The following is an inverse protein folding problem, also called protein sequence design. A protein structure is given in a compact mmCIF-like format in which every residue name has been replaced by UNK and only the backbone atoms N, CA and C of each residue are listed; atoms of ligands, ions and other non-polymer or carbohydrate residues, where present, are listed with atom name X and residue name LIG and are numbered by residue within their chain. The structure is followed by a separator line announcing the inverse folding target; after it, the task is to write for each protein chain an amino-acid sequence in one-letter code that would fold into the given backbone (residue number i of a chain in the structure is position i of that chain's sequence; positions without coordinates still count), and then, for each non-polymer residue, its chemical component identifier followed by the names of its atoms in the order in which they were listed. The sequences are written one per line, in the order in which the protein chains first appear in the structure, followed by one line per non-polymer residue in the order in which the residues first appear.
data_IF_241126022967
#
_entry.id   IF_241126022967
#
_cell.length_a   1.000
_cell.length_b   1.000
_cell.length_c   1.000
_cell.angle_alpha   90.00
_cell.angle_beta   90.00
_cell.angle_gamma   90.00
#
_symmetry.space_group_name_H-M   'P 1'
#
loop_
_entity.id
_entity.type
_entity.pdbx_description
1 polymer ?
#
# COMPACT_ATOMS: atom_id res chain seq x y z
N UNK A 1 5.28 -16.01 -6.07
CA UNK A 1 3.89 -15.82 -5.22
C UNK A 1 3.02 -15.89 -7.20
N UNK A 2 1.83 -16.53 -6.83
CA UNK A 2 1.31 -16.71 -8.37
C UNK A 2 0.70 -15.30 -8.84
N UNK A 3 -0.23 -14.57 -7.63
CA UNK A 3 -0.42 -13.08 -8.20
C UNK A 3 0.70 -11.93 -8.26
N UNK A 4 0.25 -11.32 -9.01
CA UNK A 4 1.03 -9.49 -9.14
C UNK A 4 1.07 -8.94 -8.01
N UNK A 5 1.59 -7.74 -7.32
CA UNK A 5 1.58 -6.68 -6.83
C UNK A 5 -0.03 -5.56 -7.29
N UNK A 6 -0.52 -5.57 -8.26
CA UNK A 6 -1.37 -4.75 -8.69
C UNK A 6 -3.03 -6.07 -8.76
N UNK A 7 -3.10 -6.94 -8.81
CA UNK A 7 -4.16 -8.39 -8.48
C UNK A 7 -5.39 -7.51 -7.56
N UNK A 8 -6.18 -7.65 -8.05
CA UNK A 8 -7.41 -6.98 -6.89
C UNK A 8 -7.57 -7.99 -5.94
N UNK A 9 -7.14 -9.21 -6.00
CA UNK A 9 -7.39 -9.66 -4.30
C UNK A 9 -6.42 -9.17 -3.28
N UNK A 10 -4.96 -8.82 -4.08
CA UNK A 10 -4.10 -8.41 -3.12
C UNK A 10 -4.35 -7.25 -2.76
N UNK A 11 -4.69 -6.21 -3.52
CA UNK A 11 -5.27 -4.60 -3.59
C UNK A 11 -6.60 -4.50 -2.39
N UNK A 12 -7.50 -5.67 -2.08
CA UNK A 12 -8.52 -5.97 -1.59
C UNK A 12 -7.82 -6.69 -0.13
N UNK A 13 -6.76 -7.21 0.35
CA UNK A 13 -6.31 -7.30 1.10
C UNK A 13 -5.72 -5.94 2.03
N UNK A 14 -4.96 -5.30 1.08
CA UNK A 14 -4.64 -4.27 1.20
C UNK A 14 -5.51 -3.09 2.10
N UNK A 15 -6.59 -3.39 1.64
CA UNK A 15 -7.69 -2.35 2.03
C UNK A 15 -8.18 -3.11 3.36
N UNK A 16 -8.01 -4.13 3.83
CA UNK A 16 -7.91 -4.25 5.09
C UNK A 16 -7.36 -3.84 5.88
N UNK A 17 -5.61 -3.80 5.53
CA UNK A 17 -4.52 -3.43 6.14
C UNK A 17 -4.98 -2.49 6.73
N UNK A 18 -5.09 -1.00 5.74
CA UNK A 18 -5.78 -0.05 5.68
C UNK A 18 -6.33 0.33 6.86
N UNK A 19 -7.70 -0.71 6.98
CA UNK A 19 -8.72 -0.31 8.06
C UNK A 19 -8.16 -1.04 9.44
N UNK A 20 -7.37 -1.56 9.35
CA UNK A 20 -6.87 -2.59 10.52
C UNK A 20 -5.80 -1.30 11.21
N UNK A 21 -5.05 -0.86 10.41
CA UNK A 21 -4.43 0.50 10.78
C UNK A 21 -5.22 2.20 11.46
N UNK A 22 -6.04 2.32 11.05
CA UNK A 22 -6.80 2.89 11.48
C UNK A 22 -7.72 2.98 12.58
N UNK A 23 -7.82 1.57 13.58
CA UNK A 23 -8.07 1.49 14.60
C UNK A 23 -7.19 2.00 15.20
N UNK A 24 -5.76 2.60 15.33
CA UNK A 24 -5.23 2.96 15.75
C UNK A 24 -4.79 4.51 15.45
N UNK A 25 -4.36 5.04 14.06
CA UNK A 25 -4.66 6.23 13.85
C UNK A 25 -4.85 6.63 12.52
N UNK A 26 -5.31 7.56 11.67
CA UNK A 26 -5.43 7.63 10.76
C UNK A 26 -4.33 8.40 9.57
N UNK A 27 -4.05 7.08 8.69
CA UNK A 27 -2.37 7.60 8.15
C UNK A 27 -2.56 8.39 7.03
N UNK A 28 -1.79 9.26 6.70
CA UNK A 28 -2.06 9.55 5.53
C UNK A 28 -1.28 8.99 4.35
N UNK A 29 -1.71 9.22 2.88
CA UNK A 29 -1.10 8.87 2.26
C UNK A 29 0.30 8.17 1.63
N UNK A 30 1.11 9.78 2.50
CA UNK A 30 2.51 9.34 2.38
C UNK A 30 3.11 8.53 3.81
N UNK A 31 2.32 8.37 4.58
CA UNK A 31 2.43 7.75 5.93
C UNK A 31 1.98 5.96 4.90
N UNK A 32 1.47 5.60 4.54
CA UNK A 32 1.06 4.10 3.77
C UNK A 32 2.00 4.11 2.65
N UNK A 33 2.73 5.31 1.87
CA UNK A 33 3.83 5.04 1.14
C UNK A 33 4.78 4.50 1.72
N UNK A 34 5.21 5.46 3.04
CA UNK A 34 6.94 5.24 4.00
C UNK A 34 6.45 3.92 4.15
N UNK A 35 5.37 3.62 4.54
CA UNK A 35 5.71 2.04 5.56
C UNK A 35 5.45 0.92 4.06
N UNK A 36 4.91 1.26 3.12
CA UNK A 36 5.57 -0.37 2.33
C UNK A 36 7.10 0.56 1.47
N UNK A 37 7.64 1.44 1.51
CA UNK A 37 8.83 1.30 1.37
C UNK A 37 9.59 0.85 2.30
N UNK A 38 9.21 0.95 3.75
CA UNK A 38 9.94 0.22 4.95
C UNK A 38 10.20 -0.70 4.88
N UNK A 39 9.22 -1.69 4.56
CA UNK A 39 9.12 -2.72 4.34
C UNK A 39 10.24 -3.80 3.75
N UNK A 40 10.70 -3.02 2.22
CA UNK A 40 11.76 -3.06 1.21
C UNK A 40 12.98 -2.17 1.78
N UNK A 41 13.19 -1.15 2.09
CA UNK A 41 14.14 -0.75 2.65
C UNK A 41 14.83 -0.46 4.31
N UNK A 42 13.79 -1.11 4.89
CA UNK A 42 14.64 -0.89 6.61
C UNK A 42 14.82 -2.50 6.50
N UNK A 43 16.31 -3.12 7.00
CA UNK A 43 17.17 -4.28 7.18
C UNK A 43 16.35 -5.19 8.42
N UNK A 44 15.68 -4.57 9.18
CA UNK A 44 14.77 -5.49 10.33
C UNK A 44 13.73 -5.97 9.35
N UNK A 45 12.99 -5.15 9.07
CA UNK A 45 11.93 -5.27 8.04
C UNK A 45 11.86 -6.35 7.12
N UNK A 46 12.88 -5.92 6.62
CA UNK A 46 13.45 -6.59 5.17
C UNK A 46 13.51 -8.40 5.22
N UNK A 47 14.61 -8.44 6.15
CA UNK A 47 14.56 -9.50 6.82
C UNK A 47 13.31 -10.33 7.57
N UNK A 48 12.44 -9.60 7.91
CA UNK A 48 11.63 -10.93 8.25
C UNK A 48 10.80 -11.24 7.48
N UNK A 49 10.15 -10.20 6.29
CA UNK A 49 9.34 -10.81 5.31
C UNK A 49 10.54 -11.49 4.31
N UNK A 50 11.95 -11.39 4.41
CA UNK A 50 12.44 -12.12 3.52
C UNK A 50 12.25 -13.84 3.83
N UNK A 51 12.58 -13.87 5.39
CA UNK A 51 12.33 -15.36 5.86
C UNK A 51 10.81 -16.07 5.07
N UNK A 52 9.74 -14.93 5.14
CA UNK A 52 8.82 -16.06 5.12
C UNK A 52 8.88 -15.97 3.33
N UNK A 53 9.40 -15.09 2.35
CA UNK A 53 9.58 -15.47 0.94
C UNK A 53 10.39 -14.42 0.42
N UNK A 54 11.74 -14.64 -0.29
CA UNK A 54 12.38 -13.65 -0.86
C UNK A 54 12.32 -12.38 -1.74
N UNK A 55 11.23 -12.50 -2.20
CA UNK A 55 10.67 -11.43 -3.08
C UNK A 55 9.46 -10.95 -2.42
N UNK A 56 8.81 -11.38 -1.23
CA UNK A 56 8.04 -10.82 -0.40
C UNK A 56 8.32 -9.05 -0.17
N UNK A 57 9.22 -8.45 0.43
CA UNK A 57 9.37 -7.08 0.89
C UNK A 57 9.36 -6.15 -0.79
N UNK A 58 10.20 -7.00 -2.10
CA UNK A 58 9.50 -5.54 -2.68
C UNK A 58 8.65 -5.81 -3.81
N UNK A 59 7.38 -6.97 -3.45
CA UNK A 59 6.37 -7.16 -3.86
C UNK A 59 5.34 -6.29 -2.66
N UNK A 60 6.26 -6.29 -1.96
CA UNK A 60 4.85 -5.32 -0.65
C UNK A 60 5.17 -3.77 -1.01
N UNK A 61 6.42 -3.69 -1.20
CA UNK A 61 6.56 -2.24 -1.88
C UNK A 61 5.42 -2.04 -3.14
N UNK A 62 5.78 -2.74 -4.06
CA UNK A 62 5.37 -2.52 -4.98
C UNK A 62 3.42 -1.82 -4.84
N UNK A 63 3.22 -3.40 -4.44
CA UNK A 63 1.55 -3.58 -3.94
C UNK A 63 1.16 -2.32 -3.07
N UNK A 64 2.05 -1.91 -2.09
CA UNK A 64 1.51 -0.99 -1.25
C UNK A 64 1.28 0.55 -2.26
N UNK A 65 2.56 1.17 -2.90
CA UNK A 65 2.49 1.83 -3.34
C UNK A 65 1.50 2.41 -4.84
N UNK A 66 1.09 1.05 -4.76
CA UNK A 66 -0.29 1.38 -6.49
C UNK A 66 -1.36 1.49 -5.62
N UNK A 67 -1.50 0.96 -4.58
CA UNK A 67 -2.78 1.30 -3.06
C UNK A 67 -2.43 2.63 -3.43
N UNK A 68 -1.74 3.36 -3.26
CA UNK A 68 -1.62 4.33 -2.80
C UNK A 68 -2.01 5.28 -3.84
N UNK A 69 -1.44 4.92 -4.84
CA UNK A 69 -1.53 5.69 -6.33
C UNK A 69 -3.04 5.30 -6.75
N UNK A 70 -3.77 4.59 -6.39
CA UNK A 70 -4.85 4.65 -6.60
C UNK A 70 -6.14 5.63 -5.65
N UNK A 71 -5.51 6.13 -4.46
CA UNK A 71 -6.34 6.29 -3.62
C UNK A 71 -6.14 7.90 -3.77
N UNK A 72 -4.87 8.09 -4.42
CA UNK A 72 -4.75 9.43 -5.21
C UNK A 72 -5.46 10.04 -5.93
N UNK A 73 -5.58 9.05 -7.13
CA UNK A 73 -5.98 9.22 -8.11
C UNK A 73 -7.91 9.18 -8.03
N UNK A 74 -8.63 8.68 -6.89
CA UNK A 74 -9.67 8.76 -6.51
C UNK A 74 -10.26 9.76 -5.66
N UNK A 75 -9.15 10.50 -5.30
CA UNK A 75 -9.15 11.54 -4.13
C UNK A 75 -9.55 13.12 -5.55
N UNK A 76 -8.04 12.60 -6.16
CA UNK A 76 -8.06 13.81 -7.58
C UNK A 76 -9.43 13.93 -8.34
N UNK A 77 -9.82 12.56 -8.75
CA UNK A 77 -11.48 12.88 -9.57
C UNK A 77 -12.11 13.29 -8.44
N UNK A 78 -12.58 12.90 -7.85
CA UNK A 78 -13.68 13.60 -6.43
C UNK A 78 -13.06 15.29 -6.61
N UNK A 79 -12.45 15.83 -6.48
CA UNK A 79 -11.90 17.24 -6.23
C UNK A 79 -12.02 17.65 -7.64
N UNK A 80 -12.07 16.96 -8.57
CA UNK A 80 -12.03 17.73 -10.04
C UNK A 80 -13.61 17.48 -10.12
N UNK A 81 -14.19 16.66 -10.00
CA UNK A 81 -15.90 16.81 -9.99
C UNK A 81 -16.59 17.53 -9.50
N UNK A 82 -15.83 18.25 -7.79
CA UNK A 82 -16.48 19.43 -7.42
C UNK A 82 -15.91 20.78 -7.58
N UNK A 83 -14.88 20.98 -8.39
CA UNK A 83 -14.88 22.05 -9.28
C UNK A 83 -15.19 22.04 -10.52
N UNK A 84 -16.17 20.83 -11.25
CA UNK A 84 -16.51 20.88 -12.58
C UNK A 84 -17.95 21.24 -12.29
N UNK A 85 -18.83 21.11 -10.50
CA UNK A 85 -19.97 21.55 -10.69
C UNK A 85 -19.76 23.67 -10.15
#
# INVERSE_FOLDING_TARGET
MSKGPTDPAIQAMLGNWHQHLRYFYEPSLEVLRGLGNAYNDDPDFNATFTAIHPDLPPFLQAAINHYVDTLEMEWLERELAILEE
#
